data_IF_260990410287
#
_entry.id   IF_260990410287
#
_cell.length_a   1.000
_cell.length_b   1.000
_cell.length_c   1.000
_cell.angle_alpha   90.00
_cell.angle_beta   90.00
_cell.angle_gamma   90.00
#
_symmetry.space_group_name_H-M   'P 1'
#
loop_
_entity.id
_entity.type
_entity.pdbx_description
1 polymer ?
#
# COMPACT_ATOMS: atom_id res chain seq x y z
N UNK A 1 52.48 24.59 -33.17
CA UNK A 1 51.46 25.68 -32.63
C UNK A 1 50.06 25.07 -32.90
N UNK A 2 49.09 24.79 -31.92
CA UNK A 2 47.85 24.90 -32.35
C UNK A 2 47.29 24.07 -32.66
N UNK A 3 45.94 23.51 -32.16
CA UNK A 3 44.54 23.44 -30.66
C UNK A 3 44.20 21.86 -30.64
N UNK A 4 44.61 21.74 -29.75
CA UNK A 4 43.72 20.84 -28.68
C UNK A 4 41.49 20.99 -29.29
N UNK A 5 40.90 20.57 -29.58
CA UNK A 5 39.76 20.45 -29.80
C UNK A 5 38.86 19.66 -28.30
N UNK A 6 38.99 20.25 -27.18
CA UNK A 6 37.87 19.75 -26.04
C UNK A 6 36.66 20.27 -26.83
N UNK A 7 35.65 18.79 -26.98
CA UNK A 7 34.60 18.99 -27.03
C UNK A 7 33.57 18.81 -25.30
N UNK A 8 33.01 20.01 -24.88
CA UNK A 8 32.45 19.53 -23.72
C UNK A 8 31.00 18.70 -23.57
N UNK A 9 30.98 17.49 -23.23
CA UNK A 9 30.24 16.60 -22.98
C UNK A 9 28.93 17.73 -22.23
N UNK A 10 28.19 18.11 -22.45
CA UNK A 10 26.58 18.28 -21.39
C UNK A 10 25.77 17.25 -21.48
N UNK A 11 25.96 16.87 -19.97
CA UNK A 11 24.64 15.84 -19.59
C UNK A 11 23.13 16.14 -19.83
N UNK A 12 22.87 15.62 -20.60
CA UNK A 12 21.50 15.51 -20.89
C UNK A 12 20.28 14.83 -19.66
N UNK A 13 19.83 15.60 -18.84
CA UNK A 13 18.92 15.70 -18.02
C UNK A 13 17.91 14.87 -18.74
N UNK A 14 17.59 13.75 -18.74
CA UNK A 14 15.69 13.09 -18.95
C UNK A 14 15.29 13.56 -17.78
N UNK A 15 14.46 13.83 -18.20
CA UNK A 15 13.02 14.48 -17.14
C UNK A 15 12.20 13.63 -17.78
N UNK A 16 11.94 12.71 -17.04
CA UNK A 16 10.76 11.39 -16.83
C UNK A 16 9.79 12.24 -16.67
N UNK A 17 8.65 12.43 -17.49
CA UNK A 17 7.57 13.14 -16.95
C UNK A 17 6.71 12.05 -16.83
N UNK A 18 6.39 11.23 -15.45
CA UNK A 18 5.65 10.42 -15.45
C UNK A 18 4.49 10.78 -15.91
N UNK A 19 3.36 10.09 -16.64
CA UNK A 19 2.48 10.83 -17.33
C UNK A 19 1.12 10.37 -15.83
N UNK A 20 0.69 11.23 -15.34
CA UNK A 20 -0.23 11.84 -14.30
C UNK A 20 -1.73 11.45 -15.14
N UNK A 21 -2.06 9.75 -15.84
CA UNK A 21 -3.06 9.75 -15.80
C UNK A 21 -3.83 9.52 -14.40
N UNK A 22 -4.85 10.73 -14.30
CA UNK A 22 -5.84 10.47 -13.28
C UNK A 22 -6.44 9.88 -13.58
N UNK A 23 -7.22 8.45 -13.33
CA UNK A 23 -8.18 7.90 -13.65
C UNK A 23 -9.54 8.62 -12.53
N UNK A 24 -10.30 9.20 -13.48
CA UNK A 24 -11.87 10.30 -13.24
C UNK A 24 -12.70 9.31 -12.05
N UNK A 25 -12.34 9.90 -10.77
CA UNK A 25 -12.88 9.75 -9.48
C UNK A 25 -12.27 8.66 -9.01
N UNK A 26 -11.59 9.12 -7.77
CA UNK A 26 -10.84 8.31 -6.61
C UNK A 26 -11.93 8.32 -5.83
N UNK A 27 -12.56 6.95 -4.77
CA UNK A 27 -13.22 7.33 -3.79
C UNK A 27 -12.47 7.64 -3.15
N UNK A 28 -12.65 8.58 -1.78
CA UNK A 28 -12.10 8.81 -0.96
C UNK A 28 -12.64 8.43 0.36
N UNK A 29 -11.96 7.92 0.95
CA UNK A 29 -12.39 7.35 2.61
C UNK A 29 -11.33 8.22 3.36
N UNK A 30 -12.40 9.52 4.33
CA UNK A 30 -11.64 10.26 5.49
C UNK A 30 -11.75 9.51 6.86
N UNK A 31 -10.39 9.67 7.40
CA UNK A 31 -10.02 9.49 8.72
C UNK A 31 -11.27 7.58 8.83
N UNK A 32 -10.72 6.62 8.31
CA UNK A 32 -11.19 5.33 8.58
C UNK A 32 -11.26 5.21 10.02
N UNK A 33 -11.64 4.58 11.05
CA UNK A 33 -11.61 4.06 12.54
C UNK A 33 -10.36 2.89 12.43
N UNK A 34 -9.38 3.19 12.77
CA UNK A 34 -8.38 2.20 13.32
C UNK A 34 -8.48 1.26 14.49
N UNK A 35 -8.27 0.24 14.54
CA UNK A 35 -8.08 -1.28 15.14
C UNK A 35 -6.55 -1.42 15.38
N UNK A 36 -6.33 -2.13 16.59
CA UNK A 36 -4.27 -3.00 17.27
C UNK A 36 -4.43 -4.17 16.56
N UNK A 37 -5.16 -4.87 16.02
CA UNK A 37 -5.61 -6.29 16.15
C UNK A 37 -5.62 -7.13 14.51
N UNK A 38 -5.30 -7.54 14.27
CA UNK A 38 -5.89 -8.32 12.95
C UNK A 38 -6.89 -9.07 12.99
N UNK A 39 -7.55 -9.26 12.37
CA UNK A 39 -8.93 -10.29 12.52
C UNK A 39 -9.24 -10.26 13.92
N UNK A 40 -9.54 -9.11 14.77
CA UNK A 40 -10.34 -8.71 15.93
C UNK A 40 -11.71 -9.61 16.13
N UNK A 41 -12.35 -9.94 15.26
CA UNK A 41 -13.50 -10.77 15.17
C UNK A 41 -13.51 -12.46 14.66
N UNK A 42 -12.12 -12.86 14.45
CA UNK A 42 -12.18 -14.19 13.79
C UNK A 42 -12.50 -14.40 13.26
N UNK A 43 -13.06 -13.87 11.87
CA UNK A 43 -13.97 -13.79 10.76
C UNK A 43 -13.32 -15.41 9.76
N UNK A 44 -12.30 -14.80 9.17
CA UNK A 44 -11.86 -16.11 8.81
C UNK A 44 -10.25 -16.34 9.22
N UNK A 45 -9.87 -17.47 9.82
CA UNK A 45 -8.71 -18.11 10.32
C UNK A 45 -7.84 -17.94 9.63
N UNK A 46 -6.94 -17.07 9.33
CA UNK A 46 -5.74 -17.27 8.15
C UNK A 46 -4.27 -17.61 9.14
N UNK A 47 -4.44 -19.02 8.90
CA UNK A 47 -3.03 -19.71 9.17
C UNK A 47 -2.10 -19.82 7.88
N UNK A 48 -2.21 -19.48 7.10
CA UNK A 48 -0.87 -19.60 5.68
C UNK A 48 -0.16 -18.26 6.02
N UNK A 49 1.01 -17.73 6.47
CA UNK A 49 1.71 -16.67 6.07
C UNK A 49 2.79 -16.70 5.19
N UNK A 50 2.83 -15.59 4.52
CA UNK A 50 4.02 -15.86 3.69
C UNK A 50 5.36 -15.87 3.79
N UNK A 51 6.50 -16.41 3.43
CA UNK A 51 7.77 -16.69 3.67
C UNK A 51 8.42 -15.37 4.16
N UNK A 52 9.27 -15.49 5.26
CA UNK A 52 9.55 -13.84 5.52
C UNK A 52 8.65 -12.88 6.18
N UNK A 53 7.43 -13.18 5.79
CA UNK A 53 6.67 -12.43 7.05
C UNK A 53 7.08 -11.65 8.36
N UNK A 54 6.75 -10.30 8.25
CA UNK A 54 7.23 -10.02 10.20
C UNK A 54 5.63 -10.45 10.77
N UNK A 55 5.54 -11.19 11.84
CA UNK A 55 4.24 -11.76 12.24
C UNK A 55 3.55 -10.73 12.41
N UNK A 56 2.04 -10.91 12.73
CA UNK A 56 1.17 -10.31 13.11
C UNK A 56 1.26 -9.67 14.49
N UNK A 57 1.51 -9.90 15.28
CA UNK A 57 1.95 -9.97 16.89
C UNK A 57 3.16 -9.44 16.87
N UNK A 58 3.85 -8.95 16.09
CA UNK A 58 4.86 -8.35 15.89
C UNK A 58 5.07 -6.70 15.67
N UNK A 59 4.02 -6.89 14.50
CA UNK A 59 3.60 -5.03 13.84
C UNK A 59 2.39 -4.70 15.19
N UNK A 60 1.60 -5.49 15.37
CA UNK A 60 0.23 -5.36 16.20
C UNK A 60 1.02 -4.94 17.64
N UNK A 61 2.31 -5.25 18.26
CA UNK A 61 3.12 -4.47 19.33
C UNK A 61 3.98 -2.84 19.12
N UNK A 62 3.39 -2.37 17.71
CA UNK A 62 3.82 -1.57 17.83
C UNK A 62 2.84 -0.14 17.89
N UNK A 63 3.32 0.64 18.62
CA UNK A 63 2.58 1.44 20.08
C UNK A 63 1.55 2.37 18.28
N UNK A 64 1.68 2.73 17.23
CA UNK A 64 1.54 3.63 16.34
C UNK A 64 0.89 2.84 15.44
N UNK A 65 1.25 1.08 15.36
CA UNK A 65 0.57 0.74 13.43
C UNK A 65 -1.24 0.52 14.37
N UNK A 66 -1.99 1.59 13.28
CA UNK A 66 -3.43 1.12 13.24
C UNK A 66 -3.72 0.72 11.55
N UNK A 67 -5.01 -0.20 11.88
CA UNK A 67 -5.53 -1.51 10.76
C UNK A 67 -6.80 -0.90 10.58
N UNK A 68 -6.75 -0.51 9.22
CA UNK A 68 -8.10 -0.43 8.65
C UNK A 68 -9.06 -1.92 8.45
N UNK A 69 -10.07 -1.97 8.78
CA UNK A 69 -11.60 -2.90 9.71
C UNK A 69 -12.19 -3.26 8.23
N UNK A 70 -12.69 -1.35 7.98
CA UNK A 70 -13.99 -0.91 7.00
C UNK A 70 -13.52 -0.52 5.87
N UNK A 71 -14.09 -1.25 4.94
CA UNK A 71 -14.01 -0.56 3.43
C UNK A 71 -15.40 -0.34 2.68
N UNK A 72 -16.92 0.15 3.76
CA UNK A 72 -17.84 0.09 2.91
C UNK A 72 -17.97 1.13 1.90
N UNK A 73 -17.27 2.08 1.80
CA UNK A 73 -17.45 3.63 1.48
C UNK A 73 -16.37 3.32 0.02
N UNK A 74 -15.63 2.21 -0.30
CA UNK A 74 -14.84 1.50 -1.46
C UNK A 74 -15.59 1.72 -2.49
N UNK A 75 -15.17 1.83 -3.95
CA UNK A 75 -15.73 2.06 -5.07
C UNK A 75 -14.79 1.51 -5.95
N UNK A 76 -15.68 0.63 -7.14
CA UNK A 76 -14.46 0.23 -8.06
C UNK A 76 -13.32 0.76 -8.63
N UNK A 77 -12.44 0.35 -8.81
CA UNK A 77 -11.36 1.48 -9.38
C UNK A 77 -10.09 1.67 -7.86
N UNK A 78 -9.47 3.12 -8.71
CA UNK A 78 -8.37 3.68 -7.49
C UNK A 78 -10.07 3.95 -6.26
N UNK A 79 -8.95 3.74 -4.99
CA UNK A 79 -9.45 4.42 -3.78
C UNK A 79 -8.58 5.09 -2.66
N UNK A 80 -8.45 6.15 -1.95
CA UNK A 80 -7.93 6.95 -1.65
C UNK A 80 -8.19 6.47 0.00
N UNK A 81 -7.45 6.36 0.54
CA UNK A 81 -7.79 6.77 2.44
C UNK A 81 -6.38 7.70 2.62
N UNK A 82 -7.63 9.00 3.42
CA UNK A 82 -6.97 10.11 3.79
C UNK A 82 -7.17 10.24 5.38
N UNK A 83 -5.99 10.88 5.74
CA UNK A 83 -5.83 10.97 7.24
C UNK A 83 -5.97 12.20 7.45
N UNK A 84 -6.52 12.99 9.00
CA UNK A 84 -6.38 14.31 9.04
C UNK A 84 -4.80 14.28 10.32
N UNK A 85 -4.72 12.97 10.49
CA UNK A 85 -3.47 12.82 11.29
C UNK A 85 -2.23 13.09 10.70
N UNK A 86 -1.48 13.94 10.66
CA UNK A 86 0.03 14.29 9.96
C UNK A 86 0.70 13.59 10.12
N UNK A 87 1.17 12.64 11.13
CA UNK A 87 1.71 12.14 11.17
C UNK A 87 1.05 10.03 10.63
N UNK A 88 0.60 10.42 9.78
CA UNK A 88 0.39 8.92 9.13
C UNK A 88 0.09 9.61 7.73
N UNK A 89 0.43 8.45 7.03
CA UNK A 89 0.71 8.41 5.13
C UNK A 89 -0.76 8.52 5.19
N UNK A 90 -1.16 9.12 4.18
CA UNK A 90 -2.75 8.76 2.99
C UNK A 90 -2.24 7.63 2.55
N UNK A 91 -3.28 6.52 1.90
CA UNK A 91 -2.96 5.33 1.05
C UNK A 91 -4.08 5.70 -0.04
N UNK A 92 -3.26 5.48 -1.46
CA UNK A 92 -3.97 5.04 -2.41
C UNK A 92 -3.69 3.79 -2.92
N UNK A 93 -4.54 3.02 -3.44
CA UNK A 93 -4.91 1.51 -3.57
C UNK A 93 -5.69 1.73 -5.01
N UNK A 94 -4.65 1.08 -6.29
CA UNK A 94 -5.03 0.99 -7.44
C UNK A 94 -4.66 -0.51 -8.03
N UNK A 95 -5.61 -0.75 -8.98
CA UNK A 95 -5.72 -1.69 -9.72
C UNK A 95 -5.44 -1.96 -10.67
N UNK A 96 -4.56 -3.15 -11.63
CA UNK A 96 -4.14 -3.24 -12.91
C UNK A 96 -3.93 -4.66 -13.27
N UNK A 97 -3.54 -4.82 -14.35
CA UNK A 97 -3.51 -6.42 -14.90
C UNK A 97 -5.08 -6.21 -15.50
N UNK A 98 -5.09 -7.54 -15.50
CA UNK A 98 -6.64 -8.64 -16.30
C UNK A 98 -7.57 -8.29 -15.19
N UNK A 99 -7.68 -6.94 -14.23
CA UNK A 99 -8.93 -7.22 -13.44
C UNK A 99 -10.50 -6.87 -13.89
N UNK A 100 -11.29 -7.28 -13.23
CA UNK A 100 -12.64 -6.77 -13.37
C UNK A 100 -13.57 -5.52 -13.46
N UNK A 101 -13.76 -4.83 -15.00
CA UNK A 101 -13.86 -3.44 -15.00
C UNK A 101 -15.58 -3.08 -14.96
N UNK A 102 -15.94 -4.24 -14.27
CA UNK A 102 -17.75 -4.09 -13.88
C UNK A 102 -17.90 -3.41 -12.82
N UNK A 103 -19.34 -2.68 -13.13
CA UNK A 103 -19.44 -1.62 -11.37
C UNK A 103 -19.18 -2.33 -10.20
N UNK A 104 -19.12 -3.74 -10.08
CA UNK A 104 -18.81 -4.42 -9.01
C UNK A 104 -17.24 -5.33 -9.09
N UNK A 105 -16.64 -4.31 -9.67
CA UNK A 105 -15.07 -5.02 -10.01
C UNK A 105 -14.15 -4.70 -8.96
N UNK A 106 -12.55 -4.70 -9.55
CA UNK A 106 -11.85 -4.72 -8.47
C UNK A 106 -11.71 -2.98 -8.21
N UNK A 107 -11.51 -3.36 -6.58
CA UNK A 107 -11.11 -1.88 -5.46
C UNK A 107 -12.50 -1.90 -4.77
N UNK A 108 -13.67 -2.47 -5.46
CA UNK A 108 -14.89 -2.00 -4.56
C UNK A 108 -15.18 -2.67 -3.39
N UNK A 109 -16.00 -2.55 -2.21
CA UNK A 109 -15.96 -2.85 -1.07
C UNK A 109 -17.52 -4.07 -1.48
N UNK A 110 -16.66 -5.49 -1.06
CA UNK A 110 -17.17 -6.64 -0.70
C UNK A 110 -17.28 -6.86 0.38
N UNK A 111 -18.69 -6.88 0.84
CA UNK A 111 -19.16 -7.02 2.40
C UNK A 111 -19.96 -8.59 2.02
N UNK A 112 -19.19 -9.80 2.47
CA UNK A 112 -19.61 -10.72 2.30
C UNK A 112 -18.42 -11.61 3.30
N UNK A 113 -18.14 -11.94 4.74
CA UNK A 113 -17.25 -12.94 4.99
C UNK A 113 -16.91 -14.02 4.76
N UNK A 114 -17.31 -14.48 4.01
CA UNK A 114 -16.27 -15.20 3.03
C UNK A 114 -15.15 -15.02 2.52
N UNK A 115 -14.86 -13.48 2.39
CA UNK A 115 -13.52 -13.18 1.96
C UNK A 115 -13.44 -11.76 2.68
N UNK A 116 -13.81 -11.83 4.12
CA UNK A 116 -12.96 -10.70 4.60
C UNK A 116 -12.47 -11.70 5.92
N UNK A 117 -11.44 -11.39 6.59
CA UNK A 117 -11.23 -11.68 7.98
C UNK A 117 -11.91 -10.66 8.97
N UNK A 118 -11.68 -9.36 8.88
CA UNK A 118 -13.44 -8.59 9.32
C UNK A 118 -14.73 -9.02 9.21
N UNK A 119 -15.65 -8.12 9.84
CA UNK A 119 -16.87 -8.68 10.31
C UNK A 119 -17.74 -7.79 9.05
N UNK A 120 -17.27 -7.18 8.37
CA UNK A 120 -18.29 -6.30 7.94
C UNK A 120 -17.71 -6.10 6.33
N UNK A 121 -16.40 -6.04 5.88
CA UNK A 121 -16.06 -5.96 4.32
C UNK A 121 -14.87 -6.20 4.21
N UNK A 122 -14.37 -6.65 2.79
CA UNK A 122 -12.78 -6.48 2.19
C UNK A 122 -12.81 -5.45 0.68
N UNK A 123 -11.55 -5.39 0.10
CA UNK A 123 -11.60 -4.93 -1.08
C UNK A 123 -11.90 -6.25 -1.92
N UNK A 124 -12.45 -5.99 -2.94
CA UNK A 124 -12.84 -6.63 -3.82
C UNK A 124 -11.39 -6.71 -4.85
N UNK A 125 -11.16 -8.09 -4.59
CA UNK A 125 -9.82 -8.00 -5.85
C UNK A 125 -10.65 -9.49 -6.87
N UNK A 126 -10.84 -9.12 -8.09
CA UNK A 126 -11.76 -10.26 -8.98
C UNK A 126 -10.95 -9.66 -10.53
N UNK A 127 -10.73 -10.70 -11.14
CA UNK A 127 -10.69 -10.90 -12.52
C UNK A 127 -11.82 -10.87 -13.50
N UNK A 128 -11.12 -10.47 -14.96
CA UNK A 128 -12.42 -10.41 -15.86
C UNK A 128 -13.00 -11.76 -16.36
N UNK A 129 -12.74 -12.87 -15.49
CA UNK A 129 -13.44 -14.13 -15.94
C UNK A 129 -12.23 -14.94 -16.70
N UNK A 130 -11.22 -14.60 -17.10
CA UNK A 130 -9.99 -14.75 -18.17
C UNK A 130 -9.83 -16.56 -18.39
N UNK A 131 -9.95 -17.10 -19.10
CA UNK A 131 -9.86 -18.39 -19.44
C UNK A 131 -8.43 -18.87 -19.54
N UNK A 132 -6.90 -17.40 -19.98
CA UNK A 132 -5.90 -17.51 -20.08
C UNK A 132 -5.09 -17.70 -18.69
N UNK A 133 -4.08 -18.33 -18.64
CA UNK A 133 -3.52 -17.81 -17.69
C UNK A 133 -2.99 -16.23 -17.62
N UNK A 134 -3.11 -15.76 -16.64
CA UNK A 134 -2.88 -13.68 -16.54
C UNK A 134 -2.44 -13.81 -14.90
N UNK A 135 -2.05 -12.41 -14.56
CA UNK A 135 -1.95 -11.68 -13.74
C UNK A 135 -2.81 -10.38 -12.93
N UNK A 136 -3.17 -10.00 -11.93
CA UNK A 136 -4.14 -9.41 -11.47
C UNK A 136 -2.98 -8.74 -10.52
N UNK A 137 -2.53 -7.14 -11.01
CA UNK A 137 -1.70 -6.72 -9.63
C UNK A 137 -2.58 -5.29 -9.11
N UNK A 138 -2.15 -5.09 -7.99
CA UNK A 138 -2.87 -3.96 -6.91
C UNK A 138 -1.55 -3.25 -6.08
N UNK A 139 -1.11 -2.12 -6.18
CA UNK A 139 -0.36 -0.92 -5.56
C UNK A 139 -1.02 -0.49 -4.91
N UNK A 140 0.08 -0.65 -3.41
CA UNK A 140 -0.68 0.24 -2.34
C UNK A 140 0.31 1.25 -2.16
N UNK A 141 0.09 3.13 -2.64
CA UNK A 141 1.01 3.83 -2.39
C UNK A 141 0.86 4.36 -0.64
N UNK A 142 1.57 4.42 -0.61
CA UNK A 142 2.06 5.54 0.94
C UNK A 142 2.20 7.10 0.42
N UNK A 143 1.27 8.08 0.67
CA UNK A 143 1.65 9.16 0.01
C UNK A 143 1.20 10.64 1.00
N UNK A 144 0.66 11.31 0.66
CA UNK A 144 0.06 12.75 0.70
C UNK A 144 -1.72 12.99 0.04
N UNK A 145 -2.68 13.27 0.59
CA UNK A 145 -3.74 13.33 -0.10
C UNK A 145 -3.53 14.84 -0.14
N UNK A 146 -4.14 16.30 -1.27
CA UNK A 146 -4.38 17.17 -0.48
C UNK A 146 -5.92 17.99 -0.62
N UNK A 147 -6.73 16.37 -1.22
CA UNK A 147 -8.10 16.92 -1.71
C UNK A 147 -8.57 16.85 -2.95
N UNK A 148 -7.08 16.53 -3.78
CA UNK A 148 -7.15 16.80 -5.28
C UNK A 148 -6.31 16.05 -5.99
N UNK A 149 -5.40 16.00 -5.30
CA UNK A 149 -4.10 14.59 -6.82
C UNK A 149 -3.20 14.32 -4.91
N UNK A 150 -2.85 13.12 -5.43
CA UNK A 150 -2.18 12.19 -4.47
C UNK A 150 -0.85 11.82 -4.87
N UNK A 151 0.13 12.40 -3.89
CA UNK A 151 1.48 12.69 -4.02
C UNK A 151 2.41 11.26 -3.47
N UNK A 152 2.51 10.59 -4.46
CA UNK A 152 3.08 8.95 -3.55
C UNK A 152 4.96 9.26 -3.50
N UNK A 153 5.47 10.48 -3.60
CA UNK A 153 6.69 10.92 -3.34
C UNK A 153 6.48 10.97 -2.00
N UNK A 154 5.74 11.53 -1.48
CA UNK A 154 6.03 12.44 0.12
C UNK A 154 5.37 11.06 0.76
N UNK A 155 6.03 10.40 1.90
CA UNK A 155 5.34 9.39 2.68
C UNK A 155 5.77 8.12 3.09
N UNK A 156 5.66 7.31 3.89
CA UNK A 156 5.88 5.89 3.86
C UNK A 156 5.23 5.06 5.32
N UNK A 157 5.89 4.40 5.70
CA UNK A 157 6.00 3.65 7.02
C UNK A 157 6.96 2.89 7.49
N UNK A 158 7.52 2.42 8.74
CA UNK A 158 7.60 1.49 9.10
C UNK A 158 7.36 -0.09 8.98
N UNK A 159 6.22 -0.09 9.23
CA UNK A 159 5.76 -1.43 8.80
C UNK A 159 4.20 -1.18 8.40
N UNK A 160 4.09 -2.28 7.59
CA UNK A 160 3.25 -2.93 6.68
C UNK A 160 2.13 -4.20 6.80
N UNK A 161 1.05 -4.56 6.54
CA UNK A 161 0.68 -5.45 6.39
C UNK A 161 -0.74 -5.99 6.23
N UNK A 162 -1.02 -6.82 5.87
CA UNK A 162 -2.66 -7.00 4.98
C UNK A 162 -2.54 -8.55 5.42
N UNK A 163 -4.23 -8.97 4.87
CA UNK A 163 -4.87 -10.29 4.96
C UNK A 163 -5.25 -10.62 3.48
N UNK A 164 -4.96 -11.68 3.03
CA UNK A 164 -5.54 -11.75 1.47
C UNK A 164 -6.70 -13.11 1.72
N UNK A 165 -8.15 -13.30 1.46
CA UNK A 165 -8.42 -14.42 1.81
C UNK A 165 -9.82 -14.59 0.89
N UNK A 166 -10.34 -15.72 0.87
CA UNK A 166 -11.60 -16.25 -0.39
C UNK A 166 -12.15 -17.67 0.23
N UNK A 167 -13.36 -17.97 -0.29
CA UNK A 167 -13.62 -19.35 0.12
C UNK A 167 -13.20 -20.47 0.03
N UNK A 168 -13.16 -21.68 0.40
CA UNK A 168 -12.72 -22.82 0.04
C UNK A 168 -12.74 -23.01 -1.48
N UNK A 169 -11.80 -23.77 -2.13
CA UNK A 169 -12.03 -23.89 -3.42
C UNK A 169 -11.55 -22.53 -4.08
N UNK A 170 -11.69 -21.44 -3.62
CA UNK A 170 -11.27 -20.33 -4.88
C UNK A 170 -10.02 -20.19 -4.99
N UNK A 171 -8.65 -20.62 -4.49
CA UNK A 171 -7.15 -20.61 -4.78
C UNK A 171 -6.79 -22.07 -5.63
N UNK A 172 -8.04 -22.91 -6.12
CA UNK A 172 -7.64 -23.59 -7.41
C UNK A 172 -6.86 -23.52 -8.30
N UNK A 173 -7.27 -21.95 -8.58
CA UNK A 173 -6.82 -21.22 -9.86
C UNK A 173 -5.40 -20.44 -10.12
N UNK A 174 -5.15 -20.53 -8.43
CA UNK A 174 -3.88 -19.27 -7.83
C UNK A 174 -2.45 -20.36 -7.94
N UNK A 175 -1.73 -20.05 -8.95
CA UNK A 175 -0.14 -20.17 -9.33
C UNK A 175 0.47 -19.64 -8.36
N UNK A 176 0.37 -18.40 -7.93
CA UNK A 176 1.26 -17.43 -7.13
C UNK A 176 1.19 -16.09 -7.04
N UNK A 177 1.32 -16.07 -5.52
CA UNK A 177 0.79 -14.57 -5.35
C UNK A 177 2.49 -13.95 -4.39
N UNK A 178 2.88 -12.71 -5.37
CA UNK A 178 4.39 -11.67 -5.20
C UNK A 178 3.58 -10.91 -4.21
N UNK A 179 4.51 -10.01 -3.12
CA UNK A 179 4.40 -9.25 -2.65
C UNK A 179 5.49 -8.39 -2.42
N UNK A 180 5.83 -6.83 -3.14
CA UNK A 180 7.09 -6.76 -2.80
C UNK A 180 5.99 -5.46 -1.89
N UNK A 181 7.45 -4.95 -1.01
CA UNK A 181 7.73 -4.07 0.01
C UNK A 181 8.73 -2.98 -0.71
N UNK A 182 8.52 -1.94 -1.12
CA UNK A 182 9.45 -0.98 -2.08
C UNK A 182 9.28 0.33 -1.16
N UNK A 183 11.13 1.19 -1.17
CA UNK A 183 11.19 2.12 -0.63
C UNK A 183 10.28 3.30 -1.77
N UNK A 184 10.75 5.07 -1.37
CA UNK A 184 10.71 5.96 -2.60
C UNK A 184 11.17 5.65 -3.17
N UNK A 185 12.23 4.94 -3.63
CA UNK A 185 13.56 5.29 -4.76
C UNK A 185 12.73 3.89 -5.71
N UNK A 186 11.78 3.27 -5.62
CA UNK A 186 11.16 2.04 -6.54
C UNK A 186 12.68 0.53 -5.98
N UNK A 187 13.23 0.97 -4.76
CA UNK A 187 13.75 0.06 -4.72
C UNK A 187 13.42 -1.38 -3.57
N UNK A 188 13.73 -2.45 -4.04
CA UNK A 188 12.51 -3.68 -3.27
C UNK A 188 13.48 -3.82 -1.78
N UNK A 189 12.70 -3.67 -0.53
CA UNK A 189 13.15 -3.59 0.62
C UNK A 189 12.92 -5.59 1.50
N UNK A 190 10.90 -6.19 0.90
CA UNK A 190 11.60 -7.36 0.70
C UNK A 190 10.13 -8.09 -0.13
N UNK A 191 11.24 -9.02 -0.94
CA UNK A 191 9.48 -10.24 -1.57
C UNK A 191 9.11 -10.67 -0.78
N UNK A 192 8.04 -11.23 -0.64
CA UNK A 192 7.12 -12.10 0.05
C UNK A 192 6.58 -12.90 -1.14
N UNK A 193 6.22 -14.63 -0.77
CA UNK A 193 5.75 -15.22 -2.21
C UNK A 193 4.60 -16.56 -1.40
N UNK A 194 4.14 -16.59 -1.82
CA UNK A 194 3.18 -17.64 -1.94
C UNK A 194 3.08 -18.71 -2.99
N UNK A 195 3.34 -19.45 -3.08
CA UNK A 195 3.39 -20.64 -4.40
C UNK A 195 2.89 -21.94 -3.93
N UNK A 196 2.82 -22.35 -5.13
CA UNK A 196 2.02 -23.95 -4.65
C UNK A 196 0.99 -24.28 -3.79
N UNK A 197 -0.32 -23.29 -4.18
CA UNK A 197 -1.28 -22.83 -3.18
C UNK A 197 -2.19 -24.03 -3.46
N UNK A 198 -2.21 -24.92 -2.11
CA UNK A 198 -3.79 -26.02 -2.04
C UNK A 198 -4.97 -25.19 -2.04
N UNK A 199 -5.61 -26.51 -2.50
CA UNK A 199 -7.63 -25.99 -2.84
C UNK A 199 -7.95 -25.71 -0.97
N UNK A 200 -7.03 -25.84 -0.08
CA UNK A 200 -7.99 -26.18 1.42
C UNK A 200 -7.05 -24.53 2.16
N UNK A 201 -6.24 -24.08 1.21
CA UNK A 201 -6.07 -22.18 1.94
C UNK A 201 -7.19 -21.52 1.97
N UNK A 202 -7.61 -20.69 3.05
CA UNK A 202 -8.94 -20.24 3.03
C UNK A 202 -8.30 -18.12 2.70
N UNK A 203 -7.33 -18.58 3.11
CA UNK A 203 -6.46 -17.25 2.44
C UNK A 203 -4.81 -16.84 3.19
N UNK A 204 -4.01 -16.05 3.06
CA UNK A 204 -2.80 -15.41 3.33
C UNK A 204 -2.71 -14.39 4.14
N UNK A 205 -1.65 -14.24 5.20
CA UNK A 205 -1.31 -13.24 5.78
C UNK A 205 0.34 -12.55 5.27
N UNK A 206 0.20 -11.23 5.04
CA UNK A 206 1.77 -10.49 4.40
C UNK A 206 1.50 -9.54 5.56
N UNK A 207 2.89 -8.92 5.93
CA UNK A 207 3.37 -8.37 6.71
C UNK A 207 5.25 -8.53 6.87
N UNK A 208 6.03 -7.01 6.70
CA UNK A 208 6.95 -6.41 6.55
C UNK A 208 7.09 -5.27 7.58
N UNK A 209 8.18 -5.27 8.87
CA UNK A 209 8.47 -4.37 9.37
C UNK A 209 10.06 -3.95 8.56
N UNK A 210 10.17 -2.65 8.40
CA UNK A 210 11.68 -2.48 7.57
C UNK A 210 12.56 -1.60 9.39
N UNK A 211 13.84 -2.36 8.65
CA UNK A 211 14.82 -1.51 9.49
C UNK A 211 16.04 -0.77 8.70
N UNK A 212 15.44 -0.13 7.77
CA UNK A 212 16.52 0.53 6.38
C UNK A 212 15.80 1.29 6.03
N UNK A 213 14.95 1.55 5.80
CA UNK A 213 14.41 3.09 4.91
C UNK A 213 12.58 2.40 5.10
N UNK A 214 11.81 3.75 5.12
CA UNK A 214 10.59 3.60 4.82
C UNK A 214 9.94 3.15 3.90
N UNK A 215 9.11 2.29 3.93
CA UNK A 215 8.24 1.48 2.99
C UNK A 215 7.11 2.82 2.34
N UNK A 216 7.65 2.87 1.18
CA UNK A 216 6.93 4.10 0.38
C UNK A 216 5.68 3.21 -0.53
N UNK A 217 5.68 2.30 -0.83
CA UNK A 217 4.96 0.92 -1.65
C UNK A 217 4.59 0.12 -1.39
N UNK A 218 3.62 -0.74 -1.69
CA UNK A 218 3.75 -2.07 -1.64
C UNK A 218 2.28 -2.67 -2.94
N UNK A 219 3.86 -3.28 -3.72
CA UNK A 219 2.63 -4.64 -4.94
C UNK A 219 2.69 -5.91 -4.67
N UNK A 220 0.96 -6.11 -4.83
CA UNK A 220 0.69 -7.12 -4.86
C UNK A 220 0.18 -7.83 -6.13
N UNK A 221 0.66 -8.62 -6.93
CA UNK A 221 1.13 -9.61 -8.12
C UNK A 221 0.39 -10.73 -7.54
N UNK A 222 -1.13 -11.12 -8.24
CA UNK A 222 -1.92 -12.37 -8.35
C UNK A 222 -1.64 -13.27 -10.00
N UNK A 223 -0.64 -14.22 -9.58
CA UNK A 223 -0.61 -15.25 -10.76
C UNK A 223 -1.55 -16.29 -10.79
N UNK A 224 -2.34 -15.95 -11.83
CA UNK A 224 -3.62 -16.82 -12.23
C UNK A 224 -3.48 -18.03 -13.20
N UNK A 225 -3.54 -19.47 -13.19
CA UNK A 225 -3.49 -20.01 -14.16
C UNK A 225 -4.58 -20.56 -14.75
N UNK A 226 -4.37 -20.75 -16.40
CA UNK A 226 -5.68 -20.62 -17.41
C UNK A 226 -6.54 -21.70 -16.57
N UNK A 227 -7.73 -21.58 -17.00
CA UNK A 227 -9.57 -22.33 -16.33
C UNK A 227 -10.45 -21.46 -16.84
N UNK A 228 -11.50 -22.51 -16.31
CA UNK A 228 -12.76 -21.52 -16.20
C UNK A 228 -13.46 -21.02 -15.12
N UNK A 229 -14.02 -19.63 -15.24
CA UNK A 229 -14.61 -19.22 -14.28
C UNK A 229 -13.99 -18.08 -13.69
N UNK A 230 -14.53 -17.05 -12.76
CA UNK A 230 -13.68 -15.92 -12.32
C UNK A 230 -13.48 -16.09 -11.00
N UNK A 231 -12.11 -15.64 -10.94
CA UNK A 231 -11.21 -15.58 -9.57
C UNK A 231 -12.02 -14.39 -8.79
N UNK A 232 -11.69 -14.67 -7.68
CA UNK A 232 -12.33 -13.88 -6.93
C UNK A 232 -11.34 -13.81 -5.05
N UNK A 233 -11.29 -12.75 -4.73
CA UNK A 233 -10.66 -12.78 -3.01
C UNK A 233 -10.77 -11.48 -2.80
N UNK A 234 -10.51 -11.20 -1.39
CA UNK A 234 -10.83 -10.09 -0.35
C UNK A 234 -9.61 -9.68 -0.13
N UNK A 235 -8.93 -8.21 -0.09
CA UNK A 235 -7.71 -8.29 0.39
C UNK A 235 -8.77 -6.96 1.68
N UNK A 236 -7.83 -7.16 3.20
CA UNK A 236 -8.28 -6.72 4.15
C UNK A 236 -7.49 -6.75 5.48
N UNK A 237 -7.74 -6.17 6.37
CA UNK A 237 -7.11 -5.77 7.36
C UNK A 237 -5.85 -4.55 6.91
N UNK A 238 -5.62 -4.23 5.92
CA UNK A 238 -4.22 -3.05 6.25
C UNK A 238 -4.10 -2.43 7.32
N UNK A 239 -3.06 -2.73 7.65
CA UNK A 239 -2.23 -1.72 8.81
C UNK A 239 -0.79 -1.17 8.54
N UNK A 240 -0.97 -0.15 9.09
CA UNK A 240 0.51 0.39 8.80
C UNK A 240 0.80 1.41 10.26
N UNK A 241 1.96 1.52 10.30
CA UNK A 241 2.94 2.50 11.21
C UNK A 241 2.69 3.65 11.30
N UNK A 242 2.36 4.80 11.91
CA UNK A 242 2.36 6.57 11.53
C UNK A 242 4.67 6.42 11.34
N UNK A 243 4.67 7.08 10.90
CA UNK A 243 6.47 7.85 11.00
C UNK A 243 6.29 9.14 11.75
N UNK A 244 6.32 8.80 12.63
CA UNK A 244 7.01 10.54 13.48
C UNK A 244 7.40 11.55 12.84
N UNK A 245 7.23 12.39 12.23
CA UNK A 245 7.65 13.52 10.88
C UNK A 245 8.74 13.85 11.80
N UNK A 246 9.92 13.85 11.39
CA UNK A 246 11.18 14.45 11.81
C UNK A 246 10.75 16.44 11.91
N UNK A 247 10.31 16.15 12.88
CA UNK A 247 10.33 18.00 13.06
C UNK A 247 10.76 19.34 12.55
N UNK A 248 10.77 19.54 10.92
CA UNK A 248 11.48 20.31 10.36
C UNK A 248 11.49 21.72 11.03
N UNK A 249 10.32 22.17 11.77
CA UNK A 249 9.55 23.61 12.28
C UNK A 249 10.12 23.44 13.62
N UNK A 250 10.50 22.23 14.09
CA UNK A 250 11.46 22.73 15.30
C UNK A 250 12.55 23.75 15.27
N UNK A 251 13.55 23.54 14.11
CA UNK A 251 14.57 24.14 13.90
C UNK A 251 14.34 25.76 13.50
N UNK A 252 13.63 25.73 12.81
CA UNK A 252 13.46 27.49 11.81
C UNK A 252 12.61 27.97 13.29
N UNK A 253 11.87 27.50 14.58
CA UNK A 253 11.52 28.46 15.40
C UNK A 253 12.46 28.98 16.53
N UNK A 254 13.90 28.02 16.46
CA UNK A 254 14.73 27.70 17.58
C UNK A 254 16.03 29.03 16.94
N UNK A 255 15.93 28.65 15.35
CA UNK A 255 17.44 29.53 14.80
C UNK A 255 16.26 31.31 14.73
N UNK A 256 15.46 31.44 14.56
CA UNK A 256 14.70 32.76 14.93
C UNK A 256 14.59 33.34 16.31
N UNK A 257 14.33 32.40 16.97
CA UNK A 257 14.38 32.80 18.34
C UNK A 257 15.80 33.15 18.80
N UNK A 258 17.28 32.73 18.45
CA UNK A 258 18.52 32.86 18.99
C UNK A 258 18.86 34.20 18.19
N UNK A 259 18.66 34.11 17.09
CA UNK A 259 19.18 35.60 16.43
C UNK A 259 18.38 36.48 16.98
N UNK A 260 17.13 36.82 17.32
CA UNK A 260 16.46 37.67 17.65
C UNK A 260 17.17 38.29 19.40
N UNK A 261 17.41 37.77 19.83
CA UNK A 261 18.30 37.86 21.15
C UNK A 261 19.72 37.59 21.02
N UNK A 262 20.20 37.79 20.06
CA UNK A 262 21.36 38.20 20.05
C UNK A 262 21.73 39.93 19.24
N UNK A 263 20.33 40.37 18.41
CA UNK A 263 20.77 41.27 17.81
C UNK A 263 20.13 42.15 19.24
N UNK A 264 19.23 42.16 20.00
CA UNK A 264 18.55 42.77 21.09
C UNK A 264 20.50 43.24 21.99
N UNK A 265 21.09 42.23 22.42
CA UNK A 265 21.82 42.59 22.92
C UNK A 265 23.78 43.34 22.89
N UNK A 266 23.41 43.74 21.47
CA UNK A 266 24.47 44.39 20.66
C UNK A 266 24.04 45.86 20.14
N UNK A 267 22.76 46.54 20.87
CA UNK A 267 22.01 47.62 20.47
C UNK A 267 22.07 48.27 22.34
N UNK A 268 22.36 47.65 23.44
CA UNK A 268 22.60 47.80 24.75
C UNK A 268 23.70 48.44 25.48
#
# INVERSE_FOLDING_TARGET
MRTNLHHPFLPTVSFFCASLVLPASAAVVDDPDLYSVFDPSGGRSITNTASGATSASTLEALGDFGIIYEYGSFNQGTNIIAFSDETRSDLQISFSGAVSTSSSGAGASLSNNSYSTSPTSAIRFADNAETAAHILSTTLDLGSWDGSTFDGSVGGTSAFGFTLSAPDGAFSRLNSITVQFLDASSQTLSTQTISGVNSGSVGFYFGYQSNAADISSVTVDVSINEGSGSFLMGMDDIGFSSIPETSTYSLITGALGIGLVLFIRRRS
#
